data_IF_838069785449
#
_entry.id   IF_838069785449
#
_cell.length_a   1.000
_cell.length_b   1.000
_cell.length_c   1.000
_cell.angle_alpha   90.00
_cell.angle_beta   90.00
_cell.angle_gamma   90.00
#
_symmetry.space_group_name_H-M   'P 1'
#
loop_
_entity.id
_entity.type
_entity.pdbx_description
1 polymer ?
#
# COMPACT_ATOMS: atom_id res chain seq x y z
N UNK A 1 -14.82 -1.66 14.58
CA UNK A 1 -13.97 -1.21 12.99
C UNK A 1 -13.74 0.61 12.70
N UNK A 2 -12.65 0.77 12.13
CA UNK A 2 -12.52 2.09 11.91
C UNK A 2 -11.83 2.53 10.77
N UNK A 3 -12.06 3.83 9.61
CA UNK A 3 -11.45 3.71 8.72
C UNK A 3 -10.47 5.02 9.37
N UNK A 4 -9.43 4.67 7.81
CA UNK A 4 -8.47 6.04 8.17
C UNK A 4 -8.35 7.13 7.01
N UNK A 5 -7.58 7.74 7.48
CA UNK A 5 -7.69 8.63 6.21
C UNK A 5 -6.03 9.18 6.46
N UNK A 6 -5.11 9.27 5.18
CA UNK A 6 -3.68 9.53 5.34
C UNK A 6 -3.65 10.47 4.79
N UNK A 7 -2.86 11.88 5.46
CA UNK A 7 -2.16 13.16 5.10
C UNK A 7 -0.81 13.07 5.01
N UNK A 8 0.20 12.95 4.24
CA UNK A 8 1.46 12.84 3.92
C UNK A 8 1.78 14.09 4.03
N UNK A 9 3.01 14.25 4.59
CA UNK A 9 4.48 15.07 5.25
C UNK A 9 4.08 16.32 4.70
N UNK A 10 4.47 16.15 3.54
CA UNK A 10 4.47 17.64 2.56
C UNK A 10 2.90 18.20 2.39
N UNK A 11 2.33 17.22 2.20
CA UNK A 11 0.52 18.25 2.14
C UNK A 11 0.31 18.77 3.66
N UNK A 12 1.06 18.11 4.55
CA UNK A 12 0.35 18.63 6.35
C UNK A 12 1.51 19.52 6.84
N UNK A 13 2.50 20.17 5.89
CA UNK A 13 3.70 21.17 6.05
C UNK A 13 2.32 22.45 5.30
N UNK A 14 1.74 22.64 4.45
CA UNK A 14 1.23 23.47 3.62
C UNK A 14 -0.75 23.71 4.40
N UNK A 15 -0.88 24.85 5.14
CA UNK A 15 -2.07 24.92 6.35
C UNK A 15 -3.44 24.58 5.28
N UNK A 16 -3.16 25.22 3.85
CA UNK A 16 -4.31 24.85 2.95
C UNK A 16 -4.33 23.79 2.68
N UNK A 17 -3.08 23.07 2.18
CA UNK A 17 -3.57 22.12 1.03
C UNK A 17 -4.17 20.82 2.29
N UNK A 18 -3.13 21.00 3.46
CA UNK A 18 -3.52 20.52 4.71
C UNK A 18 -4.93 20.26 5.37
N UNK A 19 -5.37 21.30 4.94
CA UNK A 19 -7.01 21.59 5.21
C UNK A 19 -7.68 20.79 4.26
N UNK A 20 -7.88 21.40 3.15
CA UNK A 20 -8.88 20.70 2.21
C UNK A 20 -8.15 19.50 1.89
N UNK A 21 -6.97 18.77 2.05
CA UNK A 21 -7.26 16.85 2.09
C UNK A 21 -8.19 16.25 3.51
N UNK A 22 -7.84 17.11 4.19
CA UNK A 22 -8.79 16.62 5.33
C UNK A 22 -10.20 16.88 5.22
N UNK A 23 -10.86 18.01 4.65
CA UNK A 23 -12.57 17.94 4.31
C UNK A 23 -12.56 17.17 3.34
N UNK A 24 -11.57 16.71 2.51
CA UNK A 24 -12.39 15.58 1.65
C UNK A 24 -12.02 14.30 2.08
N UNK A 25 -11.00 13.95 2.83
CA UNK A 25 -10.75 13.03 3.44
C UNK A 25 -12.30 12.59 4.31
N UNK A 26 -12.59 13.61 5.17
CA UNK A 26 -13.99 13.16 6.04
C UNK A 26 -15.05 13.26 4.91
N UNK A 27 -15.50 14.13 4.15
CA UNK A 27 -16.52 13.86 3.20
C UNK A 27 -16.34 12.18 2.43
N UNK A 28 -15.09 11.94 2.07
CA UNK A 28 -15.04 10.86 0.84
C UNK A 28 -15.66 9.78 2.32
N UNK A 29 -15.03 9.91 3.82
CA UNK A 29 -15.13 8.38 4.61
C UNK A 29 -16.53 8.56 5.15
N UNK A 30 -17.50 9.76 4.78
CA UNK A 30 -18.24 9.40 5.77
C UNK A 30 -19.52 9.26 4.44
N UNK A 31 -19.03 9.00 3.24
CA UNK A 31 -20.07 8.83 2.21
C UNK A 31 -19.44 6.71 1.88
N UNK A 32 -18.41 6.48 2.20
CA UNK A 32 -17.89 5.21 2.34
C UNK A 32 -18.37 4.37 3.49
N UNK A 33 -18.18 4.88 4.54
CA UNK A 33 -19.08 4.24 5.79
C UNK A 33 -20.63 4.33 6.04
N UNK A 34 -21.48 5.04 5.12
CA UNK A 34 -23.06 5.21 4.75
C UNK A 34 -23.70 4.21 5.58
N UNK A 35 -23.42 3.14 4.63
CA UNK A 35 -24.43 1.72 4.88
C UNK A 35 -23.50 0.54 5.62
N UNK A 36 -22.92 0.93 6.31
CA UNK A 36 -22.20 -0.01 7.36
C UNK A 36 -22.67 -0.20 8.76
N UNK A 37 -22.77 -0.96 9.18
CA UNK A 37 -23.09 -1.57 10.53
C UNK A 37 -22.56 -2.56 11.53
N UNK A 38 -21.83 -2.06 12.82
CA UNK A 38 -22.00 -1.12 12.92
C UNK A 38 -21.11 0.38 12.60
N UNK A 39 -21.25 1.26 12.62
CA UNK A 39 -21.04 2.78 11.87
C UNK A 39 -19.68 2.70 12.29
N UNK A 40 -18.15 2.61 11.42
CA UNK A 40 -16.95 2.87 11.77
C UNK A 40 -16.72 4.34 12.42
N UNK A 41 -15.71 3.99 13.05
CA UNK A 41 -14.99 5.27 13.25
C UNK A 41 -13.76 6.30 12.11
N UNK A 42 -14.32 7.48 11.73
CA UNK A 42 -12.94 7.93 10.86
C UNK A 42 -12.10 8.63 11.75
N UNK A 43 -10.57 8.29 11.54
CA UNK A 43 -10.02 9.25 11.84
C UNK A 43 -8.54 9.60 10.55
N UNK A 44 -8.35 10.58 10.20
CA UNK A 44 -7.47 11.21 9.79
C UNK A 44 -6.31 11.07 10.45
N UNK A 45 -5.04 10.58 9.91
CA UNK A 45 -3.63 10.68 10.72
C UNK A 45 -3.03 11.73 9.68
N UNK A 46 -1.95 11.67 10.29
CA UNK A 46 -1.16 12.98 9.46
C UNK A 46 0.90 11.57 9.53
N UNK A 47 0.93 11.99 8.45
CA UNK A 47 2.27 11.00 8.39
C UNK A 47 3.41 11.58 9.73
N UNK A 48 3.95 10.48 9.95
CA UNK A 48 5.07 10.89 11.46
C UNK A 48 4.17 11.14 12.50
N UNK A 49 3.11 10.94 12.96
CA UNK A 49 2.54 11.41 13.72
C UNK A 49 2.13 10.42 14.62
N UNK A 50 2.26 9.95 16.12
CA UNK A 50 2.21 8.59 17.38
C UNK A 50 0.97 7.75 16.73
N UNK A 51 0.20 8.41 15.59
CA UNK A 51 -1.09 7.69 15.45
C UNK A 51 -1.52 7.17 14.27
N UNK A 52 -0.44 7.86 13.25
CA UNK A 52 0.20 6.88 11.68
C UNK A 52 0.99 5.93 12.24
N UNK A 53 1.12 5.46 13.23
CA UNK A 53 2.15 3.92 13.70
C UNK A 53 1.01 3.05 13.51
N UNK A 54 -0.07 2.90 13.63
CA UNK A 54 -1.74 2.60 13.84
C UNK A 54 -1.65 1.52 12.46
N UNK A 55 -1.66 2.64 10.98
CA UNK A 55 -1.43 2.64 9.82
C UNK A 55 -0.47 1.77 9.07
N UNK A 56 0.78 2.25 9.68
CA UNK A 56 2.09 1.95 8.60
C UNK A 56 1.91 0.53 9.38
N UNK A 57 1.70 -0.26 10.67
CA UNK A 57 2.03 -1.50 11.15
C UNK A 57 0.70 -2.47 10.79
N UNK A 58 -0.11 -1.86 9.22
CA UNK A 58 -1.07 -2.97 8.82
C UNK A 58 -0.59 -2.92 7.11
N UNK A 59 0.31 -2.43 6.75
CA UNK A 59 0.92 -2.00 5.44
C UNK A 59 2.39 -3.34 5.61
N UNK A 60 1.98 -3.69 4.35
CA UNK A 60 3.13 -4.77 3.87
C UNK A 60 4.06 -4.23 3.58
N UNK A 61 5.74 -4.62 3.85
CA UNK A 61 7.14 -4.45 3.79
C UNK A 61 7.67 -4.09 2.58
N UNK A 62 6.84 -3.56 1.66
CA UNK A 62 7.14 -4.01 0.52
C UNK A 62 8.53 -3.37 -0.12
N UNK A 63 9.01 -2.38 0.36
CA UNK A 63 9.94 -1.06 0.28
C UNK A 63 11.73 -2.24 0.27
N UNK A 64 11.36 -3.49 1.07
CA UNK A 64 12.40 -3.92 0.94
C UNK A 64 13.15 -5.15 -0.06
N UNK A 65 11.70 -4.86 -0.88
CA UNK A 65 12.12 -6.32 -2.21
C UNK A 65 12.51 -5.54 -3.19
N UNK A 66 13.13 -6.42 -4.01
CA UNK A 66 14.03 -6.07 -5.25
C UNK A 66 13.42 -4.54 -5.99
N UNK A 67 14.19 -3.92 -6.79
CA UNK A 67 13.78 -2.39 -7.40
C UNK A 67 13.02 -3.06 -8.32
N UNK A 68 13.27 -4.19 -9.30
CA UNK A 68 12.42 -4.87 -10.13
C UNK A 68 11.17 -5.34 -9.95
N UNK A 69 10.66 -6.16 -8.48
CA UNK A 69 9.59 -6.49 -8.19
C UNK A 69 8.52 -5.14 -7.58
N UNK A 70 9.37 -3.84 -6.82
CA UNK A 70 8.70 -3.03 -6.71
C UNK A 70 8.03 -2.21 -7.55
N UNK A 71 8.74 -2.66 -8.65
CA UNK A 71 8.59 -1.46 -9.73
C UNK A 71 7.03 -2.34 -10.70
N UNK A 72 7.01 -3.70 -10.47
CA UNK A 72 5.74 -4.48 -11.16
C UNK A 72 4.86 -4.11 -10.06
N UNK A 73 5.10 -4.65 -8.39
CA UNK A 73 3.75 -4.17 -7.72
C UNK A 73 3.20 -3.09 -7.50
N UNK A 74 3.95 -1.62 -7.56
CA UNK A 74 4.09 -0.45 -7.70
C UNK A 74 4.79 0.16 -8.84
N UNK A 75 3.39 0.44 -10.09
CA UNK A 75 4.03 1.25 -11.42
C UNK A 75 4.14 2.84 -10.88
N UNK A 76 3.28 3.43 -9.86
CA UNK A 76 3.89 5.06 -9.85
C UNK A 76 5.23 4.90 -9.06
N UNK A 77 5.71 4.36 -8.31
CA UNK A 77 6.90 4.06 -8.16
C UNK A 77 7.79 4.43 -8.93
N UNK A 78 7.70 3.44 -10.01
CA UNK A 78 8.41 3.43 -11.51
C UNK A 78 8.74 4.40 -12.53
N UNK A 79 7.55 5.33 -11.52
CA UNK A 79 7.31 6.68 -12.82
C UNK A 79 8.07 7.76 -11.82
N UNK A 80 8.59 7.78 -10.17
CA UNK A 80 9.06 8.76 -9.76
C UNK A 80 10.92 9.02 -10.27
N UNK A 81 11.01 10.10 -10.22
CA UNK A 81 12.44 10.51 -10.48
C UNK A 81 13.34 9.97 -9.34
N UNK A 82 14.51 9.70 -9.35
CA UNK A 82 15.30 9.52 -8.57
C UNK A 82 15.45 9.30 -7.45
N UNK A 83 15.73 10.47 -7.18
CA UNK A 83 15.81 11.46 -5.95
C UNK A 83 14.51 11.23 -5.15
N UNK A 84 13.48 11.38 -5.45
CA UNK A 84 12.19 11.14 -4.81
C UNK A 84 11.86 10.08 -4.39
N UNK A 85 11.98 9.10 -5.39
CA UNK A 85 11.93 7.39 -4.76
C UNK A 85 13.43 7.15 -4.32
N UNK A 86 14.25 7.81 -3.86
CA UNK A 86 15.17 7.62 -2.91
C UNK A 86 14.93 8.00 -1.29
N UNK A 87 14.08 9.09 -1.63
CA UNK A 87 13.82 10.00 -0.47
C UNK A 87 12.67 9.42 0.18
N UNK A 88 11.47 8.61 -0.66
CA UNK A 88 10.06 7.71 -0.27
C UNK A 88 10.91 6.75 0.40
N UNK A 89 11.84 5.74 -0.35
CA UNK A 89 12.26 4.85 0.61
C UNK A 89 13.19 5.08 1.95
N UNK A 90 13.76 5.85 2.09
CA UNK A 90 14.31 6.10 3.81
C UNK A 90 13.04 7.16 4.69
N UNK A 91 11.70 7.78 4.34
CA UNK A 91 10.64 7.58 5.06
C UNK A 91 10.02 5.89 5.56
N UNK A 92 10.41 4.94 4.43
CA UNK A 92 9.80 4.03 5.62
C UNK A 92 10.43 3.61 6.82
N UNK A 93 9.98 2.60 7.38
CA UNK A 93 10.12 2.01 9.00
C UNK A 93 11.39 0.95 8.86
N UNK A 94 12.30 0.89 9.37
CA UNK A 94 13.20 -0.54 9.40
C UNK A 94 12.12 -1.65 9.80
N UNK A 95 11.97 -2.78 9.29
CA UNK A 95 10.80 -3.97 9.89
C UNK A 95 11.78 -4.84 9.71
N UNK A 96 11.61 -6.27 10.58
CA UNK A 96 11.84 -7.65 10.21
C UNK A 96 10.90 -8.37 9.41
N UNK A 97 10.14 -7.63 9.59
CA UNK A 97 8.83 -8.26 8.72
C UNK A 97 8.44 -9.05 7.27
N UNK A 98 8.64 -10.71 7.01
CA UNK A 98 8.48 -11.02 5.43
C UNK A 98 7.35 -10.14 4.64
N UNK A 99 8.05 -9.28 3.40
CA UNK A 99 7.41 -9.10 2.50
C UNK A 99 6.65 -9.71 2.08
N UNK A 100 5.47 -9.41 1.10
CA UNK A 100 4.46 -9.92 0.50
C UNK A 100 4.87 -11.35 -0.58
N UNK A 101 6.14 -10.54 -0.91
CA UNK A 101 7.12 -11.33 -2.25
C UNK A 101 7.78 -12.35 -1.39
N UNK A 102 8.45 -12.07 -0.74
CA UNK A 102 9.36 -13.18 0.52
C UNK A 102 7.93 -13.99 0.61
N UNK A 103 7.06 -13.93 1.38
CA UNK A 103 5.59 -14.23 1.56
C UNK A 103 5.53 -15.68 0.82
N UNK A 104 5.10 -15.00 -0.83
CA UNK A 104 4.90 -15.97 -2.05
C UNK A 104 6.10 -17.06 -2.31
N UNK A 105 7.23 -16.49 -2.00
CA UNK A 105 8.52 -17.39 -2.51
C UNK A 105 8.32 -18.62 -1.22
N UNK A 106 7.78 -18.58 -0.03
CA UNK A 106 8.01 -19.48 0.97
C UNK A 106 6.87 -20.20 0.63
N UNK A 107 6.13 -20.33 -0.10
CA UNK A 107 4.63 -20.78 -0.44
C UNK A 107 5.11 -21.34 -2.15
N UNK A 108 6.11 -21.16 -2.57
CA UNK A 108 6.98 -22.14 -3.68
C UNK A 108 5.95 -20.96 -4.90
N UNK A 109 5.14 -19.81 -4.80
CA UNK A 109 4.88 -19.37 -5.73
C UNK A 109 5.98 -18.11 -6.20
N UNK A 110 5.84 -17.75 -7.82
CA UNK A 110 6.77 -16.92 -7.96
C UNK A 110 6.13 -15.58 -8.87
N UNK A 111 6.66 -14.27 -8.73
CA UNK A 111 5.77 -13.19 -8.77
C UNK A 111 6.21 -12.88 -10.50
N UNK A 112 5.06 -12.89 -11.09
CA UNK A 112 5.15 -12.52 -12.76
C UNK A 112 6.22 -11.06 -12.80
N UNK A 113 7.58 -11.17 -13.83
CA UNK A 113 8.28 -10.57 -14.40
C UNK A 113 7.14 -10.35 -15.53
N UNK A 114 7.96 -8.87 -16.11
CA UNK A 114 7.33 -7.74 -17.17
C UNK A 114 8.03 -8.56 -18.23
N UNK A 115 6.79 -9.60 -18.89
CA UNK A 115 7.27 -10.60 -19.81
C UNK A 115 6.45 -11.94 -19.87
N UNK A 116 6.13 -12.55 -18.79
CA UNK A 116 4.78 -13.57 -18.93
C UNK A 116 3.98 -13.79 -19.43
N UNK A 117 3.86 -14.74 -20.12
CA UNK A 117 2.36 -14.79 -20.45
C UNK A 117 1.69 -16.32 -19.69
N UNK A 118 1.00 -16.31 -19.20
CA UNK A 118 0.30 -16.95 -18.26
C UNK A 118 0.80 -18.00 -17.62
N UNK A 119 0.80 -17.37 -15.87
CA UNK A 119 1.20 -18.46 -15.44
C UNK A 119 0.55 -19.81 -14.82
N UNK A 120 1.12 -20.53 -15.66
CA UNK A 120 0.86 -22.18 -14.88
C UNK A 120 1.56 -22.67 -13.78
N UNK A 121 0.49 -22.95 -12.93
CA UNK A 121 0.58 -23.35 -11.46
C UNK A 121 0.74 -24.73 -11.63
N UNK A 122 2.44 -25.14 -11.57
CA UNK A 122 2.08 -26.63 -11.47
C UNK A 122 2.12 -26.83 -9.47
N UNK A 123 1.49 -27.00 -9.18
CA UNK A 123 0.49 -27.88 -8.08
C UNK A 123 0.35 -28.57 -8.10
N UNK A 124 1.05 -30.23 -7.51
CA UNK A 124 0.65 -31.43 -7.67
C UNK A 124 -0.57 -31.49 -8.12
N UNK A 125 -1.45 -31.93 -9.23
CA UNK A 125 -2.49 -32.53 -9.46
C UNK A 125 -3.46 -31.20 -9.51
N UNK A 126 -3.18 -30.45 -10.46
CA UNK A 126 -4.53 -29.52 -10.58
C UNK A 126 -4.50 -28.26 -11.08
N UNK A 127 -4.40 -27.76 -12.26
CA UNK A 127 -4.18 -26.42 -12.66
C UNK A 127 -5.05 -25.28 -12.40
N UNK A 128 -5.36 -24.39 -11.39
CA UNK A 128 -6.07 -23.16 -11.38
C UNK A 128 -5.50 -21.81 -11.00
N UNK A 129 -5.42 -20.62 -12.16
CA UNK A 129 -5.43 -19.43 -12.18
C UNK A 129 -5.86 -19.26 -11.25
N UNK A 130 -4.75 -17.78 -10.71
CA UNK A 130 -5.29 -17.00 -9.41
C UNK A 130 -4.31 -15.90 -10.28
N UNK A 131 -5.36 -14.77 -10.05
CA UNK A 131 -4.84 -13.48 -10.73
C UNK A 131 -5.66 -12.71 -9.14
N UNK A 132 -4.31 -12.15 -8.60
CA UNK A 132 -4.72 -10.74 -7.39
C UNK A 132 -4.99 -9.68 -8.31
N UNK A 133 -6.32 -9.06 -8.39
CA UNK A 133 -6.26 -7.73 -9.28
C UNK A 133 -6.10 -6.53 -8.12
N UNK A 134 -4.81 -6.24 -7.54
CA UNK A 134 -4.53 -5.05 -6.42
C UNK A 134 -4.93 -3.96 -7.45
N UNK A 135 -6.48 -3.70 -7.54
CA UNK A 135 -6.53 -2.53 -7.51
C UNK A 135 -6.90 -1.24 -6.22
N UNK A 136 -6.02 -1.02 -5.76
CA UNK A 136 -6.06 0.21 -4.97
C UNK A 136 -7.18 1.25 -5.39
N UNK A 137 -8.09 1.60 -5.12
CA UNK A 137 -9.05 2.57 -5.17
C UNK A 137 -8.95 4.02 -4.29
#
# INVERSE_FOLDING_TARGET
DCVFGWVGREVASDAARSRDARETLAAFGKRLTRDRFPIPSLKIVTEGSSQARYVVSRLAPGHVDAEHEQNVWFPPIAALAPEARKKLMASFLPTEEPSFALWMRGLGLRIREAGDDDVTLAMGGGEVGVGFNTQIV
#
